data_IF_277635901967
#
_entry.id   IF_277635901967
#
_cell.length_a   1.000
_cell.length_b   1.000
_cell.length_c   1.000
_cell.angle_alpha   90.00
_cell.angle_beta   90.00
_cell.angle_gamma   90.00
#
_symmetry.space_group_name_H-M   'P 1'
#
loop_
_entity.id
_entity.type
_entity.pdbx_description
1 polymer ?
#
# COMPACT_ATOMS: atom_id res chain seq x y z
N UNK A 1 -14.92 2.14 2.49
CA UNK A 1 -13.85 2.60 3.27
C UNK A 1 -12.73 1.81 2.58
N UNK A 2 -11.81 3.42 2.68
CA UNK A 2 -10.29 3.32 2.05
C UNK A 2 -9.60 3.42 3.87
N UNK A 3 -8.20 2.79 3.40
CA UNK A 3 -7.50 3.04 4.42
C UNK A 3 -5.88 3.15 3.94
N UNK A 4 -5.36 4.09 4.37
CA UNK A 4 -3.83 4.36 4.03
C UNK A 4 -2.82 3.59 4.54
N UNK A 5 -1.63 3.02 3.56
CA UNK A 5 -0.95 2.57 4.59
C UNK A 5 -0.09 3.01 4.46
N UNK A 6 1.04 3.30 5.79
CA UNK A 6 2.88 3.72 5.43
C UNK A 6 3.56 2.92 5.12
N UNK A 7 4.01 3.17 3.95
CA UNK A 7 5.39 2.32 3.64
C UNK A 7 6.39 1.78 4.79
N UNK A 8 6.66 2.80 6.03
CA UNK A 8 7.45 2.78 6.93
C UNK A 8 6.89 1.25 7.54
N UNK A 9 6.06 0.65 7.46
CA UNK A 9 5.97 -0.57 8.13
C UNK A 9 5.98 -1.44 7.45
N UNK A 10 6.39 -2.03 6.67
CA UNK A 10 6.45 -2.22 5.25
C UNK A 10 8.22 -2.85 4.96
N UNK A 11 8.89 -2.85 6.03
CA UNK A 11 10.50 -3.34 5.07
C UNK A 11 11.01 -4.44 5.85
N UNK A 12 11.92 -4.77 5.00
CA UNK A 12 12.93 -6.14 5.46
C UNK A 12 12.22 -7.00 4.69
N UNK A 13 12.08 -8.51 4.78
CA UNK A 13 11.99 -9.37 4.00
C UNK A 13 10.30 -10.34 4.55
N UNK A 14 10.27 -9.55 5.91
CA UNK A 14 8.29 -9.26 6.31
C UNK A 14 7.73 -9.18 6.11
N UNK A 15 7.91 -7.70 4.80
CA UNK A 15 7.03 -7.20 3.88
C UNK A 15 5.76 -7.54 3.60
N UNK A 16 6.07 -9.06 2.94
CA UNK A 16 4.90 -9.27 2.02
C UNK A 16 4.00 -10.28 2.90
N UNK A 17 4.53 -10.86 4.19
CA UNK A 17 3.37 -11.45 4.96
C UNK A 17 2.82 -10.04 5.71
N UNK A 18 3.48 -9.14 6.24
CA UNK A 18 2.39 -8.00 6.75
C UNK A 18 1.66 -7.32 6.14
N UNK A 19 2.02 -7.23 4.88
CA UNK A 19 0.68 -6.58 3.92
C UNK A 19 -0.51 -7.30 3.73
N UNK A 20 0.02 -8.53 3.42
CA UNK A 20 -1.64 -10.07 3.57
C UNK A 20 -1.69 -9.91 4.96
N UNK A 21 -1.46 -9.52 6.27
CA UNK A 21 -2.04 -9.52 7.47
C UNK A 21 -2.50 -8.35 7.47
N UNK A 22 -2.38 -7.08 6.76
CA UNK A 22 -3.10 -6.04 7.39
C UNK A 22 -4.39 -6.18 6.45
N UNK A 23 -4.30 -6.92 4.85
CA UNK A 23 -5.18 -6.96 4.05
C UNK A 23 -6.39 -7.61 4.75
N UNK A 24 -5.77 -8.92 5.38
CA UNK A 24 -6.68 -9.99 5.66
C UNK A 24 -7.39 -9.15 6.92
N UNK A 25 -6.50 -8.14 8.02
CA UNK A 25 -7.61 -7.76 8.82
C UNK A 25 -8.45 -6.36 8.55
N UNK A 26 -8.31 -5.87 7.43
CA UNK A 26 -8.76 -4.19 7.38
C UNK A 26 -10.67 -5.18 6.77
N UNK A 27 -10.18 -6.23 5.70
CA UNK A 27 -10.94 -6.89 4.84
C UNK A 27 -12.08 -7.21 6.32
N UNK A 28 -11.66 -7.85 7.10
CA UNK A 28 -12.67 -8.33 8.44
C UNK A 28 -13.28 -7.09 9.05
N UNK A 29 -12.94 -5.88 8.77
CA UNK A 29 -13.37 -4.93 9.57
C UNK A 29 -14.23 -4.61 8.59
N UNK A 30 -14.62 -4.71 7.38
CA UNK A 30 -15.27 -4.23 6.56
C UNK A 30 -15.05 -3.42 5.44
N UNK A 31 -13.38 -2.91 5.13
CA UNK A 31 -12.56 -2.07 4.31
C UNK A 31 -12.62 -2.89 3.27
N UNK A 32 -13.10 -2.26 2.09
CA UNK A 32 -12.69 -3.11 1.26
C UNK A 32 -12.01 -2.30 -0.32
N UNK A 33 -11.21 -1.87 0.56
CA UNK A 33 -9.84 -0.68 -0.70
C UNK A 33 -8.81 -0.26 0.02
N UNK A 34 -7.61 -0.57 -0.04
CA UNK A 34 -6.51 -0.04 0.65
C UNK A 34 -5.40 1.31 0.12
N UNK A 35 -5.01 1.53 0.27
CA UNK A 35 -4.23 2.71 -0.22
C UNK A 35 -2.39 2.68 0.07
N UNK A 36 -1.41 2.80 -0.29
CA UNK A 36 -0.38 2.73 0.01
C UNK A 36 0.11 4.15 -1.12
N UNK A 37 1.55 4.53 -0.39
CA UNK A 37 2.31 5.39 -0.80
C UNK A 37 3.89 4.56 -0.91
N UNK A 38 4.74 4.90 -1.98
CA UNK A 38 6.12 4.41 -1.78
C UNK A 38 7.14 4.74 -2.53
N UNK A 39 8.30 4.53 -2.38
CA UNK A 39 9.11 4.83 -3.54
C UNK A 39 9.66 3.82 -4.27
N UNK A 40 9.02 2.54 -4.06
CA UNK A 40 9.34 1.52 -4.95
C UNK A 40 8.51 0.72 -5.85
N UNK A 41 9.13 0.57 -7.11
CA UNK A 41 8.82 -0.38 -7.95
C UNK A 41 8.90 -1.58 -8.36
N UNK A 42 8.19 -2.50 -8.53
CA UNK A 42 7.79 -3.64 -9.20
C UNK A 42 8.15 -4.65 -7.95
N UNK A 43 7.01 -4.12 -6.52
CA UNK A 43 7.63 -4.85 -5.79
C UNK A 43 5.75 -5.29 -4.85
N UNK A 44 5.09 -4.56 -4.84
CA UNK A 44 3.55 -4.44 -5.15
C UNK A 44 2.60 -5.01 -6.04
N UNK A 45 3.39 -5.27 -6.96
CA UNK A 45 2.37 -5.69 -8.28
C UNK A 45 2.45 -7.12 -7.66
N UNK A 46 3.31 -7.82 -7.17
CA UNK A 46 3.36 -8.81 -6.87
C UNK A 46 2.60 -9.45 -6.14
N UNK A 47 1.60 -8.45 -5.34
CA UNK A 47 1.02 -9.11 -4.45
C UNK A 47 -0.55 -8.51 -4.78
N UNK A 48 -0.29 -7.70 -5.94
CA UNK A 48 -1.87 -7.63 -6.37
C UNK A 48 -2.01 -5.98 -6.39
N UNK A 49 -1.01 -5.54 -6.00
CA UNK A 49 -1.47 -3.87 -5.43
C UNK A 49 -1.55 -3.10 -7.42
N UNK A 50 -1.70 -2.14 -7.65
CA UNK A 50 -2.32 -1.61 -9.05
C UNK A 50 -1.53 -0.12 -8.33
N UNK A 51 -0.66 0.15 -9.42
CA UNK A 51 -0.30 1.85 -9.77
C UNK A 51 -1.55 2.61 -9.60
N UNK A 52 -2.03 3.40 -9.22
CA UNK A 52 -3.11 4.48 -9.23
C UNK A 52 -2.19 5.96 -9.51
N UNK A 53 -1.27 6.75 -9.15
CA UNK A 53 -0.93 7.94 -9.71
C UNK A 53 0.51 8.10 -9.05
N UNK A 54 0.57 9.14 -9.08
CA UNK A 54 2.12 9.73 -8.72
C UNK A 54 1.31 11.17 -7.68
N UNK A 55 2.27 10.61 -6.65
CA UNK A 55 1.86 11.99 -5.86
C UNK A 55 3.25 12.72 -4.87
N UNK A 56 2.32 13.91 -4.56
CA UNK A 56 3.78 14.69 -3.66
C UNK A 56 3.41 14.43 -2.55
N UNK A 57 3.98 14.68 -1.14
CA UNK A 57 3.83 14.57 -0.14
C UNK A 57 4.42 16.40 0.55
N UNK A 58 3.50 16.96 1.23
CA UNK A 58 4.27 17.97 1.69
C UNK A 58 5.39 17.87 2.26
N UNK A 59 6.51 19.02 1.99
CA UNK A 59 7.39 19.11 2.64
C UNK A 59 8.66 17.86 1.89
N UNK A 60 8.01 17.16 1.24
CA UNK A 60 8.93 16.10 0.29
C UNK A 60 9.15 16.95 -1.65
N UNK A 61 10.99 16.58 -1.78
CA UNK A 61 10.95 17.03 -2.72
C UNK A 61 10.58 16.05 -3.99
N UNK A 62 10.78 15.16 -4.18
CA UNK A 62 9.87 13.94 -4.43
C UNK A 62 8.84 13.05 -4.76
N UNK A 63 8.66 13.14 -5.73
CA UNK A 63 7.08 12.49 -5.66
C UNK A 63 7.43 10.96 -5.79
N UNK A 64 6.18 10.48 -4.99
CA UNK A 64 6.09 8.99 -4.67
C UNK A 64 4.62 8.12 -5.49
N UNK A 65 5.22 6.71 -5.41
CA UNK A 65 3.90 6.03 -5.57
C UNK A 65 2.92 5.89 -5.30
N UNK A 66 1.51 6.23 -6.01
CA UNK A 66 0.60 5.31 -5.10
C UNK A 66 -0.35 4.06 -5.58
N UNK A 67 -0.58 3.30 -4.93
CA UNK A 67 -1.28 1.68 -5.13
C UNK A 67 -2.57 1.92 -4.30
N UNK A 68 -3.04 1.05 -4.74
CA UNK A 68 -4.53 0.67 -4.44
C UNK A 68 -4.89 -0.72 -4.55
N UNK A 69 -5.22 -1.28 -3.84
CA UNK A 69 -5.97 -2.61 -3.48
C UNK A 69 -7.06 -3.14 -3.38
N UNK A 70 -7.51 -3.44 -4.12
CA UNK A 70 -9.48 -4.19 -3.56
C UNK A 70 -9.33 -5.60 -2.69
N UNK A 71 -9.75 -5.61 -2.02
CA UNK A 71 -9.79 -6.36 -0.77
C UNK A 71 -10.99 -7.32 -1.33
N UNK A 72 -12.21 -7.06 -1.75
CA UNK A 72 -12.88 -7.65 -2.02
C UNK A 72 -13.08 -8.83 -3.01
#
# INVERSE_FOLDING_TARGET
>A
CALYVDEKYRRQGVAGYMLKQVCDDMKLLGINRLYLVTEHTDFYEKYDWSFLCMVQEENESNMLRMYSKNLD
#
